data_IF_378692007149
#
_entry.id   IF_378692007149
#
_cell.length_a   1.000
_cell.length_b   1.000
_cell.length_c   1.000
_cell.angle_alpha   90.00
_cell.angle_beta   90.00
_cell.angle_gamma   90.00
#
_symmetry.space_group_name_H-M   'P 1'
#
loop_
_entity.id
_entity.type
_entity.pdbx_description
1 polymer ?
#
# COMPACT_ATOMS: atom_id res chain seq x y z
N UNK A 1 -17.52 4.03 0.95
CA UNK A 1 -19.00 3.98 1.74
C UNK A 1 -18.70 4.23 3.30
N UNK A 2 -19.68 4.87 4.05
CA UNK A 2 -19.44 5.20 5.44
C UNK A 2 -19.63 3.72 5.62
N UNK A 3 -19.09 3.16 7.13
CA UNK A 3 -19.16 1.84 8.02
C UNK A 3 -20.70 1.64 8.70
N UNK A 4 -20.82 3.26 8.76
CA UNK A 4 -22.40 3.03 9.17
C UNK A 4 -23.82 2.62 7.55
N UNK A 5 -23.37 2.80 6.64
CA UNK A 5 -23.62 1.99 5.65
C UNK A 5 -23.48 0.77 5.48
N UNK A 6 -22.73 -0.21 6.19
CA UNK A 6 -22.60 -1.32 6.18
C UNK A 6 -23.84 -1.80 7.35
N UNK A 7 -24.63 -2.84 7.07
CA UNK A 7 -25.54 -3.40 8.21
C UNK A 7 -24.93 -3.30 9.21
N UNK A 8 -25.53 -3.49 10.53
CA UNK A 8 -25.33 -3.32 11.63
C UNK A 8 -24.88 -4.85 12.04
N UNK A 9 -25.02 -5.66 11.64
CA UNK A 9 -24.66 -7.44 11.40
C UNK A 9 -23.43 -7.26 11.42
N UNK A 10 -23.28 -7.11 10.11
CA UNK A 10 -21.77 -7.15 9.52
C UNK A 10 -20.57 -5.96 9.74
N UNK A 11 -21.52 -5.28 10.73
CA UNK A 11 -20.49 -4.53 11.11
C UNK A 11 -19.18 -5.03 11.82
N UNK A 12 -17.85 -4.74 11.94
CA UNK A 12 -16.72 -5.27 12.33
C UNK A 12 -16.74 -5.63 14.53
N UNK A 13 -17.40 -4.31 15.18
CA UNK A 13 -17.07 -4.51 16.51
C UNK A 13 -18.61 -5.29 17.04
N UNK A 14 -19.51 -5.24 16.36
CA UNK A 14 -20.54 -5.98 16.02
C UNK A 14 -20.30 -7.54 16.05
N UNK A 15 -19.60 -8.04 14.75
CA UNK A 15 -19.05 -9.21 14.56
C UNK A 15 -18.31 -9.68 15.54
N UNK A 16 -17.47 -8.88 16.32
CA UNK A 16 -16.18 -9.25 17.40
C UNK A 16 -16.93 -9.87 18.55
N UNK A 17 -18.22 -8.95 18.82
CA UNK A 17 -19.23 -8.99 20.09
C UNK A 17 -19.87 -10.46 20.01
N UNK A 18 -20.37 -11.10 18.51
CA UNK A 18 -21.54 -11.93 18.41
C UNK A 18 -20.72 -13.20 18.31
N UNK A 19 -19.81 -12.90 17.42
CA UNK A 19 -19.37 -14.44 16.57
C UNK A 19 -17.43 -14.62 17.40
N UNK A 20 -17.03 -13.68 18.13
CA UNK A 20 -15.87 -13.67 18.66
C UNK A 20 -14.73 -12.99 17.05
N UNK A 21 -13.38 -13.13 17.80
CA UNK A 21 -12.51 -12.70 16.68
C UNK A 21 -12.31 -13.62 15.59
N UNK A 22 -11.99 -14.56 15.80
CA UNK A 22 -12.00 -15.76 14.60
C UNK A 22 -13.08 -15.65 13.29
N UNK A 23 -13.80 -14.74 13.57
CA UNK A 23 -14.90 -14.65 12.28
C UNK A 23 -14.41 -13.58 11.97
N UNK A 24 -13.31 -12.54 12.11
CA UNK A 24 -13.21 -10.93 11.48
C UNK A 24 -11.94 -11.17 10.36
N UNK A 25 -11.68 -10.52 9.77
CA UNK A 25 -10.72 -10.47 8.20
C UNK A 25 -9.52 -9.71 9.64
N UNK A 26 -8.39 -10.10 9.02
CA UNK A 26 -7.18 -9.23 9.67
C UNK A 26 -7.56 -7.62 9.74
N UNK A 27 -7.94 -7.22 8.41
CA UNK A 27 -8.46 -5.83 8.13
C UNK A 27 -9.77 -5.20 9.50
N UNK A 28 -10.59 -6.08 9.61
CA UNK A 28 -11.62 -5.99 10.58
C UNK A 28 -11.09 -6.00 11.92
N UNK A 29 -10.05 -6.88 11.93
CA UNK A 29 -9.58 -6.71 13.34
C UNK A 29 -8.60 -5.83 13.81
N UNK A 30 -7.71 -5.08 12.81
CA UNK A 30 -7.29 -3.93 12.67
C UNK A 30 -8.27 -2.68 12.87
N UNK A 31 -9.10 -2.44 12.40
CA UNK A 31 -10.53 -1.38 12.22
C UNK A 31 -10.91 -1.33 13.45
N UNK A 32 -11.47 -2.41 14.21
CA UNK A 32 -12.05 -2.69 16.06
C UNK A 32 -10.67 -1.63 16.34
N UNK A 33 -9.42 -2.03 16.21
CA UNK A 33 -8.15 -1.33 17.57
C UNK A 33 -8.12 0.06 16.87
N UNK A 34 -8.56 0.33 15.78
CA UNK A 34 -8.31 1.55 14.91
C UNK A 34 -9.47 3.24 15.54
N UNK A 35 -10.49 2.07 15.07
CA UNK A 35 -11.58 2.49 15.57
C UNK A 35 -12.45 3.42 14.05
N UNK A 36 -11.65 4.37 13.93
CA UNK A 36 -12.04 5.49 12.73
C UNK A 36 -10.78 5.23 11.29
N UNK A 37 -11.12 5.61 10.22
CA UNK A 37 -10.44 5.85 9.22
C UNK A 37 -9.84 6.86 9.20
N UNK A 38 -9.81 7.22 7.71
CA UNK A 38 -9.03 8.75 7.37
C UNK A 38 -10.12 9.69 6.98
N UNK A 39 -9.35 11.23 6.62
CA UNK A 39 -10.20 11.94 5.77
C UNK A 39 -10.59 11.05 4.66
N UNK A 40 -11.85 10.92 4.01
CA UNK A 40 -12.42 10.45 2.86
C UNK A 40 -12.14 8.93 2.64
N UNK A 41 -11.65 8.06 3.69
CA UNK A 41 -10.83 6.76 3.83
C UNK A 41 -12.10 5.96 4.77
N UNK A 42 -12.72 4.78 4.92
CA UNK A 42 -12.90 4.37 6.16
C UNK A 42 -12.03 3.24 6.76
N UNK A 43 -12.27 2.74 7.75
CA UNK A 43 -11.28 2.49 9.00
C UNK A 43 -10.96 1.08 8.08
N UNK A 44 -12.13 0.05 7.35
CA UNK A 44 -11.44 -0.69 7.32
C UNK A 44 -10.99 -0.93 5.46
N UNK A 45 -11.27 -0.15 4.96
CA UNK A 45 -10.58 0.64 3.86
C UNK A 45 -9.38 1.19 4.30
N UNK A 46 -9.00 1.50 4.92
CA UNK A 46 -7.45 1.89 5.29
C UNK A 46 -6.80 0.93 6.31
N UNK A 47 -7.41 -0.39 6.89
CA UNK A 47 -6.85 -0.96 7.12
C UNK A 47 -6.27 -2.35 5.95
N UNK A 48 -7.05 -2.28 5.17
CA UNK A 48 -6.80 -2.91 3.91
C UNK A 48 -5.53 -2.42 3.24
N UNK A 49 -6.04 -1.18 2.97
CA UNK A 49 -4.87 -0.39 2.32
C UNK A 49 -3.37 -0.82 3.29
N UNK A 50 -3.41 -0.47 4.40
CA UNK A 50 -2.20 -0.62 5.29
C UNK A 50 -1.62 -2.20 5.19
N UNK A 51 -2.27 -3.10 5.20
CA UNK A 51 -2.53 -4.81 4.82
C UNK A 51 -1.53 -5.03 3.44
N UNK A 52 -2.56 -4.23 2.53
CA UNK A 52 -1.20 -4.04 1.29
C UNK A 52 0.06 -3.48 1.26
N UNK A 53 -0.02 -2.42 1.71
CA UNK A 53 1.75 -2.04 1.68
C UNK A 53 2.39 -2.55 2.91
N UNK A 54 1.96 -3.18 3.92
CA UNK A 54 3.03 -3.84 5.03
C UNK A 54 2.77 -5.47 5.19
N UNK A 55 3.43 -6.22 5.31
CA UNK A 55 3.44 -7.24 6.03
C UNK A 55 3.37 -6.77 7.35
N UNK A 56 2.92 -7.87 7.68
CA UNK A 56 1.97 -7.11 9.08
C UNK A 56 3.18 -7.64 10.26
N UNK A 57 4.03 -8.79 9.62
CA UNK A 57 5.58 -8.97 10.74
C UNK A 57 6.02 -8.11 10.67
N UNK A 58 6.27 -7.08 9.51
CA UNK A 58 7.46 -5.93 9.85
C UNK A 58 6.94 -4.86 10.18
N UNK A 59 5.69 -4.04 10.95
CA UNK A 59 5.06 -3.01 11.04
C UNK A 59 5.56 -2.29 12.06
N UNK A 60 6.44 -3.43 13.51
CA UNK A 60 7.09 -3.05 14.41
C UNK A 60 8.46 -2.21 14.28
N UNK A 61 9.48 -2.62 13.51
CA UNK A 61 10.30 -2.54 12.73
C UNK A 61 10.90 -0.99 12.22
N UNK A 62 9.73 -0.32 11.82
CA UNK A 62 9.48 0.84 11.08
C UNK A 62 9.94 2.16 12.32
N UNK A 63 11.37 2.64 11.98
CA UNK A 63 11.21 3.93 12.81
C UNK A 63 10.31 5.31 12.67
N UNK A 64 10.23 5.68 13.33
CA UNK A 64 9.23 7.07 13.76
C UNK A 64 9.12 8.05 12.33
N UNK A 65 10.33 8.46 11.57
CA UNK A 65 10.05 9.19 10.50
C UNK A 65 9.73 8.17 9.33
N UNK A 66 9.36 7.06 9.25
CA UNK A 66 9.42 6.04 7.98
C UNK A 66 8.35 4.80 8.08
N UNK A 67 7.40 5.37 9.18
CA UNK A 67 5.92 4.83 8.54
C UNK A 67 4.78 5.20 8.06
N UNK A 68 5.27 6.54 7.46
CA UNK A 68 4.40 7.07 6.59
C UNK A 68 5.17 6.72 4.94
N UNK A 69 6.32 6.13 5.06
CA UNK A 69 6.69 5.59 3.85
C UNK A 69 7.34 4.47 3.56
N UNK A 70 6.41 4.03 2.45
CA UNK A 70 6.81 2.40 2.12
C UNK A 70 7.61 1.95 1.04
N UNK A 71 9.03 1.62 0.95
CA UNK A 71 9.62 1.38 0.12
C UNK A 71 9.29 0.72 -1.51
N UNK A 72 9.14 1.13 -2.45
CA UNK A 72 8.43 0.26 -3.41
C UNK A 72 9.65 -0.43 -4.04
N UNK A 73 10.36 0.11 -4.59
CA UNK A 73 11.66 -0.07 -5.68
C UNK A 73 12.77 0.84 -5.78
N UNK A 74 13.60 0.42 -6.60
CA UNK A 74 14.70 1.07 -7.12
C UNK A 74 14.01 1.83 -8.33
N UNK A 75 13.98 2.73 -8.50
CA UNK A 75 13.78 3.63 -10.21
C UNK A 75 14.70 3.22 -11.09
N UNK A 76 15.97 3.14 -10.79
CA UNK A 76 17.15 3.33 -11.60
C UNK A 76 17.28 1.61 -12.59
N UNK A 77 16.72 0.63 -11.45
CA UNK A 77 16.68 -0.32 -11.51
C UNK A 77 15.88 -1.07 -12.14
N UNK A 78 14.62 -0.16 -12.83
CA UNK A 78 13.50 -0.28 -13.83
C UNK A 78 13.38 0.22 -15.13
N UNK A 79 13.44 -0.20 -16.36
CA UNK A 79 13.14 -1.79 -16.27
C UNK A 79 14.86 -2.83 -16.09
N UNK A 80 14.60 -4.21 -15.24
CA UNK A 80 15.78 -4.72 -14.65
C UNK A 80 15.60 -5.18 -13.20
N UNK A 81 16.91 -5.18 -12.57
CA UNK A 81 16.68 -5.79 -11.25
C UNK A 81 15.49 -5.83 -10.45
N UNK A 82 14.24 -4.47 -10.46
CA UNK A 82 13.12 -4.47 -9.77
C UNK A 82 12.13 -4.09 -10.02
N UNK A 83 12.23 -4.40 -12.02
CA UNK A 83 10.65 -4.21 -12.54
C UNK A 83 9.53 -5.54 -11.78
N UNK A 84 9.83 -6.69 -11.97
CA UNK A 84 9.44 -7.44 -10.42
C UNK A 84 8.51 -6.61 -9.76
N UNK A 85 9.21 -6.15 -8.55
CA UNK A 85 8.58 -5.33 -7.70
C UNK A 85 7.55 -3.86 -8.02
N UNK A 86 7.99 -3.19 -9.10
CA UNK A 86 7.07 -2.30 -9.63
C UNK A 86 6.24 -2.77 -10.51
N UNK A 87 5.99 -4.52 -11.04
CA UNK A 87 4.83 -4.68 -11.52
C UNK A 87 3.85 -5.24 -10.34
N UNK A 88 4.32 -5.32 -9.28
CA UNK A 88 3.82 -6.66 -7.77
C UNK A 88 3.21 -5.04 -7.38
N UNK A 89 3.51 -3.65 -7.34
CA UNK A 89 3.18 -3.07 -7.02
C UNK A 89 1.87 -2.46 -7.64
N UNK A 90 1.98 -2.32 -9.18
CA UNK A 90 0.88 -2.20 -9.80
C UNK A 90 -0.36 -3.29 -9.61
N UNK A 91 -0.07 -3.87 -9.64
CA UNK A 91 -1.20 -5.09 -9.28
C UNK A 91 -1.61 -5.41 -7.86
N UNK A 92 -0.99 -5.40 -6.86
CA UNK A 92 -1.21 -5.77 -5.60
C UNK A 92 -1.72 -4.56 -5.12
N UNK A 93 -1.16 -3.10 -5.33
CA UNK A 93 -1.69 -2.02 -4.28
C UNK A 93 -2.33 -0.90 -5.12
N UNK A 94 -2.21 -0.86 -6.34
CA UNK A 94 -3.09 -0.07 -7.50
C UNK A 94 -4.20 -0.97 -7.80
N UNK A 95 -4.33 -2.24 -8.33
CA UNK A 95 -5.50 -2.79 -8.63
C UNK A 95 -5.38 -3.28 -10.41
N UNK A 96 -4.06 -3.08 -11.11
CA UNK A 96 -4.17 -2.21 -12.33
C UNK A 96 -3.23 -4.00 -12.75
N UNK A 97 -4.60 -4.77 -12.63
CA UNK A 97 -4.30 -6.38 -13.00
C UNK A 97 -3.77 -6.59 -14.22
N UNK A 98 -3.75 -5.67 -15.06
CA UNK A 98 -3.44 -6.12 -16.39
C UNK A 98 -2.05 -5.94 -16.72
N UNK A 99 -1.50 -5.39 -15.40
CA UNK A 99 0.05 -4.99 -15.75
C UNK A 99 1.25 -6.30 -15.32
N UNK A 100 0.47 -7.57 -14.91
CA UNK A 100 0.94 -8.05 -14.19
C UNK A 100 2.69 -8.98 -15.71
N UNK A 101 1.96 -9.32 -16.54
CA UNK A 101 2.88 -9.49 -17.66
C UNK A 101 3.26 -8.52 -18.83
N UNK A 102 2.56 -7.18 -18.25
CA UNK A 102 3.08 -6.33 -19.12
C UNK A 102 4.96 -5.98 -19.60
N UNK A 103 4.95 -4.89 -21.14
CA UNK A 103 6.08 -4.79 -21.25
C UNK A 103 6.20 -3.16 -20.12
N UNK A 104 7.87 -3.12 -20.17
CA UNK A 104 8.08 -2.13 -19.18
C UNK A 104 9.43 -1.86 -20.58
N UNK A 105 9.57 -0.49 -20.79
CA UNK A 105 10.54 0.29 -21.43
C UNK A 105 10.76 1.71 -20.33
N UNK A 106 11.93 2.36 -21.20
CA UNK A 106 12.44 3.84 -20.20
C UNK A 106 12.72 4.64 -21.38
N UNK A 107 12.16 5.74 -21.06
CA UNK A 107 12.46 6.81 -22.00
C UNK A 107 14.38 7.35 -21.99
N UNK A 108 14.72 7.46 -23.19
CA UNK A 108 16.43 7.88 -23.39
C UNK A 108 17.08 8.63 -22.02
N UNK A 109 15.89 10.03 -21.61
CA UNK A 109 16.10 10.83 -20.76
C UNK A 109 16.25 10.68 -19.09
N UNK A 110 15.80 9.52 -18.88
CA UNK A 110 15.43 8.12 -17.59
C UNK A 110 14.37 8.60 -17.00
N UNK A 111 13.62 9.75 -17.19
CA UNK A 111 12.36 10.54 -16.36
C UNK A 111 11.25 9.32 -16.89
N UNK A 112 11.14 9.19 -17.93
CA UNK A 112 9.41 8.22 -17.37
C UNK A 112 9.81 6.59 -17.80
N UNK A 113 9.17 6.13 -17.28
CA UNK A 113 9.05 4.12 -17.17
C UNK A 113 7.47 4.03 -18.08
N UNK A 114 7.53 3.70 -18.68
CA UNK A 114 6.12 3.22 -19.48
C UNK A 114 5.82 1.74 -19.66
N UNK A 115 4.21 1.12 -19.21
CA UNK A 115 4.09 -0.10 -19.50
C UNK A 115 3.31 -0.13 -19.82
N UNK A 116 3.05 -1.09 -20.80
CA UNK A 116 2.31 -1.55 -22.00
C UNK A 116 1.31 -2.67 -21.76
N UNK A 117 0.17 -3.03 -21.79
CA UNK A 117 -0.38 -4.55 -21.65
C UNK A 117 0.38 -4.84 -23.03
N UNK A 118 0.56 -6.95 -22.81
CA UNK A 118 0.82 -7.44 -23.97
C UNK A 118 -0.40 -8.50 -24.66
N UNK A 119 -1.39 -8.30 -23.92
CA UNK A 119 -2.57 -8.76 -23.90
C UNK A 119 -3.53 -8.45 -25.24
N UNK A 120 -4.11 -9.39 -25.84
CA UNK A 120 -4.36 -8.59 -27.50
C UNK A 120 -5.83 -8.13 -26.74
N UNK A 121 -6.99 -8.70 -26.11
CA UNK A 121 -7.65 -7.57 -25.43
C UNK A 121 -7.65 -6.36 -24.93
N UNK A 122 -6.08 -6.07 -24.22
CA UNK A 122 -6.02 -5.22 -23.29
C UNK A 122 -4.84 -4.17 -24.13
N UNK A 123 -4.67 -4.52 -25.42
CA UNK A 123 -3.74 -3.57 -26.20
C UNK A 123 -3.66 -2.08 -26.25
N UNK A 124 -4.62 -1.57 -25.68
CA UNK A 124 -4.66 0.31 -25.42
C UNK A 124 -4.46 0.30 -23.73
N UNK A 125 -4.26 -0.72 -22.81
CA UNK A 125 -3.66 -0.35 -21.62
C UNK A 125 -2.65 0.39 -21.60
N UNK A 126 -2.53 0.82 -20.82
CA UNK A 126 -0.97 1.50 -21.03
C UNK A 126 -0.79 2.54 -19.19
N UNK A 127 0.21 2.30 -18.61
CA UNK A 127 0.58 3.22 -17.60
C UNK A 127 1.98 4.09 -17.99
N UNK A 128 1.99 5.63 -17.30
CA UNK A 128 3.16 5.99 -17.18
C UNK A 128 3.64 6.36 -15.93
N UNK A 129 4.69 6.27 -15.84
CA UNK A 129 5.49 6.74 -14.40
C UNK A 129 6.51 7.73 -14.89
N UNK A 130 6.48 8.67 -14.54
CA UNK A 130 7.19 9.85 -14.76
C UNK A 130 8.15 10.46 -13.49
N UNK A 131 8.82 11.11 -13.41
CA UNK A 131 9.53 11.57 -12.35
C UNK A 131 9.83 13.38 -12.63
N UNK A 132 9.15 13.85 -11.63
CA UNK A 132 8.97 15.72 -11.34
C UNK A 132 10.18 15.76 -10.36
N UNK A 133 11.31 16.00 -10.85
CA UNK A 133 12.66 16.48 -9.78
C UNK A 133 12.85 17.70 -8.64
N UNK A 134 11.83 18.18 -9.72
CA UNK A 134 11.62 19.30 -8.96
C UNK A 134 10.74 19.26 -7.35
N UNK A 135 9.47 19.03 -7.80
CA UNK A 135 8.59 18.79 -6.85
C UNK A 135 9.58 17.29 -5.75
N UNK A 136 10.51 16.89 -6.36
CA UNK A 136 10.52 15.09 -5.57
C UNK A 136 9.47 14.15 -5.62
N UNK A 137 8.70 14.21 -6.77
CA UNK A 137 7.68 13.12 -6.94
C UNK A 137 7.90 12.41 -8.01
N UNK A 138 6.90 10.85 -7.77
CA UNK A 138 7.02 10.90 -8.89
C UNK A 138 5.43 10.67 -9.60
N UNK A 139 5.09 10.52 -10.56
CA UNK A 139 3.68 10.52 -10.40
C UNK A 139 3.22 9.31 -11.97
N UNK A 140 2.56 8.27 -11.39
CA UNK A 140 1.99 7.61 -12.03
C UNK A 140 0.37 7.63 -12.75
N UNK A 141 0.55 7.67 -13.94
CA UNK A 141 -0.96 8.24 -15.03
C UNK A 141 -1.14 6.96 -15.74
N UNK A 142 -2.34 6.68 -15.30
CA UNK A 142 -2.85 5.10 -16.52
C UNK A 142 -4.21 5.92 -17.45
N UNK A 143 -4.02 5.16 -18.08
CA UNK A 143 -4.92 5.05 -19.48
C UNK A 143 -6.28 5.41 -18.85
N UNK A 144 -7.03 5.53 -17.81
CA UNK A 144 -8.17 5.26 -16.96
C UNK A 144 -8.20 6.81 -16.35
N UNK A 145 -7.21 7.74 -16.89
CA UNK A 145 -7.03 9.03 -15.69
C UNK A 145 -6.25 8.56 -14.28
N UNK A 146 -6.35 7.82 -14.16
CA UNK A 146 -6.00 7.73 -12.18
C UNK A 146 -4.70 8.30 -12.39
N UNK A 147 -4.00 8.86 -11.31
CA UNK A 147 -3.02 9.45 -10.59
C UNK A 147 -2.63 9.08 -9.75
N UNK A 148 -1.63 8.61 -9.36
CA UNK A 148 -0.90 8.24 -7.80
C UNK A 148 0.51 8.66 -7.87
N UNK A 149 0.91 9.49 -6.73
CA UNK A 149 1.80 10.19 -5.99
C UNK A 149 2.78 9.12 -5.42
N UNK A 150 4.18 8.85 -5.79
CA UNK A 150 4.77 8.48 -4.94
C UNK A 150 5.84 9.84 -4.48
N UNK A 151 6.87 9.21 -3.47
CA UNK A 151 7.75 10.26 -2.94
C UNK A 151 9.26 9.19 -4.08
N UNK A 152 10.09 10.28 -3.82
CA UNK A 152 11.53 9.14 -4.61
C UNK A 152 12.28 9.91 -3.40
N UNK A 153 13.58 9.44 -3.59
CA UNK A 153 14.73 9.99 -2.47
C UNK A 153 16.16 9.23 -3.25
N UNK A 154 17.16 9.83 -3.44
CA UNK A 154 18.46 9.88 -4.19
C UNK A 154 19.49 9.20 -2.98
N UNK A 155 19.57 8.20 -2.82
CA UNK A 155 20.54 7.02 -1.73
C UNK A 155 21.46 6.42 -2.50
N UNK A 156 22.46 6.25 -2.34
CA UNK A 156 23.66 5.39 -2.59
C UNK A 156 24.02 5.78 -4.39
N UNK A 157 23.67 7.11 -4.94
CA UNK A 157 23.43 7.17 -6.42
C UNK A 157 22.50 7.08 -6.73
N UNK A 158 21.66 6.10 -6.37
CA UNK A 158 20.06 5.76 -7.16
C UNK A 158 19.04 6.72 -6.45
N UNK A 159 17.95 6.09 -7.68
CA UNK A 159 16.64 6.74 -6.92
C UNK A 159 16.03 5.72 -6.80
N UNK A 160 15.27 5.64 -5.40
CA UNK A 160 14.37 4.88 -4.62
C UNK A 160 12.99 5.73 -5.02
N UNK A 161 12.07 4.71 -4.88
CA UNK A 161 10.50 5.25 -5.39
C UNK A 161 9.74 4.64 -3.67
N UNK A 162 9.15 5.31 -2.64
CA UNK A 162 8.35 5.38 -1.73
C UNK A 162 7.13 5.87 -1.61
N UNK A 163 5.94 4.92 -1.18
CA UNK A 163 4.63 5.27 -1.19
C UNK A 163 4.25 6.14 -0.14
N UNK A 164 3.90 7.33 0.24
CA UNK A 164 3.53 7.87 0.94
C UNK A 164 1.93 7.54 1.37
N UNK A 165 1.68 6.48 2.80
CA UNK A 165 0.98 6.74 3.44
C UNK A 165 0.26 7.65 3.78
N UNK A 166 -1.27 8.19 2.89
CA UNK A 166 -1.82 9.48 3.74
C UNK A 166 -2.94 9.01 4.45
N UNK A 167 -3.26 10.35 5.53
CA UNK A 167 -4.67 9.83 6.68
C UNK A 167 -4.23 9.11 8.11
N UNK A 168 -2.73 9.07 7.61
CA UNK A 168 -2.18 8.61 8.89
C UNK A 168 -1.41 9.63 10.35
N UNK A 169 -2.28 10.44 10.77
CA UNK A 169 -1.96 11.34 11.71
C UNK A 169 -0.98 10.73 13.04
N UNK A 170 -0.13 11.30 13.53
CA UNK A 170 0.52 10.57 14.55
C UNK A 170 0.37 9.54 15.63
N UNK A 171 -0.85 10.06 15.77
CA UNK A 171 -2.18 9.43 17.00
C UNK A 171 -2.24 7.78 16.18
N UNK A 172 -2.76 7.75 15.51
CA UNK A 172 -2.75 6.46 14.84
C UNK A 172 -1.88 5.79 14.48
N UNK A 173 -0.76 6.55 13.91
CA UNK A 173 0.79 6.21 13.62
C UNK A 173 1.21 5.41 15.06
N UNK A 174 1.16 5.90 16.05
CA UNK A 174 1.63 5.14 17.72
C UNK A 174 0.23 4.53 17.81
N UNK A 175 -0.94 4.19 17.80
CA UNK A 175 -1.31 3.26 18.10
C UNK A 175 -1.28 1.76 17.47
N UNK A 176 -1.06 2.45 15.80
CA UNK A 176 -0.53 0.94 14.93
C UNK A 176 0.92 0.24 15.57
N UNK A 177 2.03 1.38 15.65
CA UNK A 177 3.46 0.95 16.47
C UNK A 177 3.00 -0.10 17.79
N UNK A 178 2.52 0.75 19.08
CA UNK A 178 2.11 0.27 19.21
C UNK A 178 1.35 -1.41 20.12
N UNK A 179 0.34 -1.03 18.73
CA UNK A 179 0.03 -2.66 18.37
C UNK A 179 0.95 -3.69 18.26
N UNK A 180 1.67 -3.28 17.37
CA UNK A 180 2.74 -4.14 16.82
C UNK A 180 3.98 -4.45 17.48
N UNK A 181 4.41 -3.74 18.48
CA UNK A 181 5.39 -3.95 19.08
C UNK A 181 4.70 -4.89 20.36
N UNK A 182 3.33 -4.64 20.74
CA UNK A 182 2.40 -5.46 22.07
C UNK A 182 2.74 -7.24 20.68
N UNK A 183 2.44 -7.13 19.65
CA UNK A 183 2.63 -8.50 18.90
C UNK A 183 3.14 -8.95 19.22
N UNK A 184 4.53 -8.47 18.58
CA UNK A 184 6.12 -8.99 18.72
C UNK A 184 6.76 -9.37 19.88
N UNK A 185 6.82 -8.90 21.26
CA UNK A 185 6.87 -8.81 22.57
C UNK A 185 6.38 -10.20 23.03
N UNK A 186 4.90 -10.45 22.64
CA UNK A 186 4.45 -11.43 23.27
C UNK A 186 4.43 -12.89 21.96
N UNK A 187 4.89 -12.86 20.89
CA UNK A 187 5.02 -13.71 20.08
C UNK A 187 4.04 -14.25 19.61
N UNK A 188 2.58 -13.06 19.60
CA UNK A 188 1.51 -13.82 18.84
C UNK A 188 1.29 -14.29 17.83
N UNK A 189 2.02 -13.82 16.82
CA UNK A 189 2.02 -14.18 15.77
C UNK A 189 2.29 -15.54 15.34
N UNK A 190 3.46 -15.94 16.33
CA UNK A 190 3.23 -17.21 15.75
C UNK A 190 2.83 -18.71 16.37
N UNK A 191 1.69 -18.36 17.06
CA UNK A 191 0.35 -19.19 17.95
C UNK A 191 -0.51 -19.22 17.20
N UNK A 192 -0.61 -18.88 15.79
CA UNK A 192 -2.03 -19.15 15.18
C UNK A 192 -2.96 -17.84 15.44
N UNK A 193 -2.68 -16.96 16.26
CA UNK A 193 -3.71 -16.57 16.73
C UNK A 193 -3.16 -14.89 17.30
N UNK A 194 -3.88 -14.41 15.79
CA UNK A 194 -4.75 -13.04 16.45
C UNK A 194 -5.58 -13.38 16.98
N UNK A 195 -6.24 -12.49 18.23
CA UNK A 195 -7.30 -13.13 18.73
C UNK A 195 -8.36 -13.24 17.68
#
# INVERSE_FOLDING_TARGET
MKIKDIPKENRPRERLKRYGASALSDADLLAVILQTGARGENVVDMCNRLISFYKLENLSDLSDGEFQKVYLFIWDDVPGKDSEKFLKYLQNNLGIDWAKNAEISKSEDKKTIVVKSKEKSDKEKSATFKLDKVKKKAILETHDDKNYECIFKKENGKINIYYKIKGLGDAKTQQIKALFGFIKKYNLAKKGKFP
#
